data_IF_931695572775
#
_entry.id   IF_931695572775
#
_cell.length_a   1.000
_cell.length_b   1.000
_cell.length_c   1.000
_cell.angle_alpha   90.00
_cell.angle_beta   90.00
_cell.angle_gamma   90.00
#
_symmetry.space_group_name_H-M   'P 1'
#
loop_
_entity.id
_entity.type
_entity.pdbx_description
1 polymer ?
#
# COMPACT_ATOMS: atom_id res chain seq x y z
N UNK A 1 27.68 -34.58 -46.81
CA UNK A 1 28.25 -33.87 -46.24
C UNK A 1 27.62 -33.20 -44.74
N UNK A 2 28.17 -33.81 -44.00
CA UNK A 2 27.93 -33.10 -42.20
C UNK A 2 27.32 -31.67 -42.45
N UNK A 3 25.99 -31.14 -41.84
CA UNK A 3 25.82 -29.70 -41.51
C UNK A 3 26.83 -29.20 -40.89
N UNK A 4 27.55 -29.84 -40.05
CA UNK A 4 28.48 -29.47 -38.75
C UNK A 4 30.03 -29.06 -39.67
N UNK A 5 30.21 -29.66 -40.48
CA UNK A 5 31.59 -29.58 -41.53
C UNK A 5 31.03 -28.18 -41.73
N UNK A 6 30.13 -27.89 -42.67
CA UNK A 6 30.07 -26.87 -43.24
C UNK A 6 29.78 -25.69 -42.32
N UNK A 7 29.52 -25.86 -41.21
CA UNK A 7 29.31 -24.64 -39.96
C UNK A 7 30.78 -24.86 -39.65
N UNK A 8 31.96 -25.21 -39.55
CA UNK A 8 32.76 -24.92 -38.97
C UNK A 8 34.29 -24.60 -40.02
N UNK A 9 33.81 -25.07 -41.17
CA UNK A 9 34.86 -24.55 -42.47
C UNK A 9 35.13 -23.17 -42.28
N UNK A 10 34.28 -22.27 -42.04
CA UNK A 10 34.90 -21.24 -42.31
C UNK A 10 35.17 -20.14 -40.82
N UNK A 11 35.30 -21.28 -39.78
CA UNK A 11 35.94 -21.01 -38.60
C UNK A 11 37.64 -21.60 -38.97
N UNK A 12 37.85 -22.55 -39.15
CA UNK A 12 38.49 -23.13 -39.10
C UNK A 12 40.07 -22.51 -40.49
N UNK A 13 39.47 -21.68 -41.43
CA UNK A 13 40.18 -21.00 -42.37
C UNK A 13 40.62 -19.68 -41.66
N UNK A 14 39.24 -18.83 -40.64
CA UNK A 14 40.31 -17.90 -40.09
C UNK A 14 41.48 -18.47 -39.03
N UNK A 15 40.65 -19.46 -38.51
CA UNK A 15 42.24 -20.00 -37.21
C UNK A 15 43.63 -19.89 -37.81
N UNK A 16 43.40 -20.75 -39.41
CA UNK A 16 44.85 -20.90 -39.88
C UNK A 16 44.98 -19.70 -40.41
N UNK A 17 44.51 -19.14 -41.10
CA UNK A 17 45.15 -17.50 -41.40
C UNK A 17 45.62 -16.76 -40.31
N UNK A 18 45.01 -16.68 -38.76
CA UNK A 18 45.62 -16.15 -38.05
C UNK A 18 46.97 -16.82 -37.15
N UNK A 19 46.86 -18.13 -37.47
CA UNK A 19 48.08 -18.76 -37.01
C UNK A 19 49.29 -18.71 -37.81
N UNK A 20 49.17 -18.86 -39.05
CA UNK A 20 50.05 -18.46 -40.23
C UNK A 20 50.58 -16.83 -39.98
N UNK A 21 49.84 -16.19 -39.67
CA UNK A 21 50.05 -14.76 -39.78
C UNK A 21 50.63 -14.61 -37.95
N UNK A 22 50.83 -15.39 -37.31
CA UNK A 22 51.26 -15.59 -35.83
C UNK A 22 52.48 -15.81 -36.20
N UNK A 23 52.93 -17.13 -37.24
CA UNK A 23 54.77 -17.30 -37.71
C UNK A 23 55.33 -16.49 -38.16
N UNK A 24 54.83 -15.74 -39.06
CA UNK A 24 55.59 -14.73 -39.85
C UNK A 24 55.87 -13.08 -39.15
N UNK A 25 55.40 -13.53 -37.72
CA UNK A 25 55.70 -11.91 -36.81
C UNK A 25 57.42 -12.18 -35.84
N UNK A 26 57.98 -11.48 -36.02
CA UNK A 26 59.54 -11.33 -34.98
C UNK A 26 58.88 -11.31 -33.81
N UNK A 27 59.85 -12.05 -32.79
CA UNK A 27 59.62 -12.03 -31.64
C UNK A 27 59.35 -10.25 -30.78
N UNK A 28 59.68 -10.04 -31.33
CA UNK A 28 59.42 -8.20 -30.83
C UNK A 28 58.16 -7.95 -31.23
N UNK A 29 57.18 -7.98 -32.11
CA UNK A 29 55.77 -7.93 -32.73
C UNK A 29 55.21 -8.79 -31.99
N UNK A 30 55.47 -10.27 -31.37
CA UNK A 30 54.49 -11.21 -30.65
C UNK A 30 54.47 -10.39 -29.47
N UNK A 31 55.73 -9.89 -28.76
CA UNK A 31 55.41 -9.22 -27.20
C UNK A 31 54.38 -8.43 -27.44
N UNK A 32 54.58 -7.29 -28.67
CA UNK A 32 53.72 -6.53 -28.23
C UNK A 32 52.02 -6.73 -28.33
N UNK A 33 51.48 -7.56 -29.22
CA UNK A 33 50.31 -8.36 -29.27
C UNK A 33 49.87 -9.05 -28.03
N UNK A 34 50.86 -9.59 -27.42
CA UNK A 34 50.68 -10.09 -26.47
C UNK A 34 50.60 -9.13 -25.14
N UNK A 35 51.06 -8.08 -25.24
CA UNK A 35 50.95 -6.71 -24.52
C UNK A 35 49.80 -6.51 -24.61
N UNK A 36 48.49 -6.15 -25.95
CA UNK A 36 47.94 -5.50 -26.34
C UNK A 36 46.93 -6.19 -25.82
N UNK A 37 46.87 -7.49 -25.67
CA UNK A 37 45.40 -8.51 -25.28
C UNK A 37 45.65 -8.64 -23.90
N UNK A 38 46.92 -8.27 -23.26
CA UNK A 38 47.06 -8.69 -21.85
C UNK A 38 46.17 -7.27 -21.17
N UNK A 39 46.33 -6.31 -21.62
CA UNK A 39 46.04 -5.03 -21.50
C UNK A 39 44.31 -4.87 -21.48
N UNK A 40 43.88 -5.22 -22.82
CA UNK A 40 42.42 -5.28 -23.41
C UNK A 40 41.82 -6.48 -22.14
N UNK A 41 42.45 -7.16 -21.57
CA UNK A 41 41.80 -8.28 -20.92
C UNK A 41 41.68 -7.63 -19.24
N UNK A 42 42.86 -7.05 -18.97
CA UNK A 42 42.34 -5.87 -17.80
C UNK A 42 41.28 -5.11 -17.82
N UNK A 43 41.41 -4.44 -19.24
CA UNK A 43 40.46 -3.46 -19.28
C UNK A 43 39.05 -4.25 -19.23
N UNK A 44 38.75 -4.83 -19.79
CA UNK A 44 37.59 -5.91 -19.86
C UNK A 44 37.23 -6.70 -18.47
N UNK A 45 38.00 -6.90 -17.63
CA UNK A 45 37.43 -7.44 -15.84
C UNK A 45 37.69 -6.05 -15.05
N UNK A 46 38.10 -4.95 -15.55
CA UNK A 46 38.10 -3.69 -14.82
C UNK A 46 36.49 -3.19 -15.38
N UNK A 47 36.21 -3.35 -16.12
CA UNK A 47 34.81 -3.01 -16.65
C UNK A 47 33.82 -3.31 -16.22
N UNK A 48 34.12 -4.82 -16.36
CA UNK A 48 32.71 -5.70 -15.73
C UNK A 48 32.84 -5.98 -14.11
N UNK A 49 33.73 -5.64 -13.87
CA UNK A 49 33.55 -5.35 -12.13
C UNK A 49 32.96 -4.12 -11.55
N UNK A 50 33.50 -2.92 -12.72
CA UNK A 50 32.33 -1.60 -12.66
C UNK A 50 31.28 -1.96 -13.06
N UNK A 51 30.70 -2.48 -13.81
CA UNK A 51 29.09 -3.06 -13.75
C UNK A 51 28.54 -3.65 -13.07
N UNK A 52 29.12 -4.65 -11.96
CA UNK A 52 28.77 -5.11 -10.72
C UNK A 52 29.16 -4.53 -9.66
N UNK A 53 29.74 -3.77 -9.55
CA UNK A 53 29.59 -2.78 -8.49
C UNK A 53 28.60 -1.83 -8.73
N UNK A 54 28.38 -1.30 -9.71
CA UNK A 54 27.61 -0.12 -10.12
C UNK A 54 25.91 -0.93 -9.88
N UNK A 55 26.05 -1.91 -10.52
CA UNK A 55 24.61 -2.76 -10.12
C UNK A 55 24.10 -3.25 -8.74
N UNK A 56 25.53 -3.56 -7.99
CA UNK A 56 25.04 -3.82 -6.21
C UNK A 56 25.11 -2.50 -5.34
N UNK A 57 25.47 -1.25 -5.71
CA UNK A 57 25.04 0.07 -5.63
C UNK A 57 23.95 0.19 -5.52
N UNK A 58 23.50 0.21 -6.73
CA UNK A 58 21.78 0.41 -7.03
C UNK A 58 20.69 -0.27 -6.52
N UNK A 59 21.10 -1.74 -6.34
CA UNK A 59 20.55 -2.79 -5.62
C UNK A 59 20.30 -2.40 -3.76
N UNK A 60 21.05 -1.57 -3.20
CA UNK A 60 21.40 -1.71 -2.02
C UNK A 60 21.14 -0.52 -1.54
N UNK A 61 21.44 0.54 -2.20
CA UNK A 61 21.49 1.56 -1.56
C UNK A 61 20.52 2.93 -2.24
N UNK A 62 20.19 2.32 -3.50
CA UNK A 62 18.94 3.03 -4.51
C UNK A 62 17.39 2.59 -3.56
N UNK A 63 16.52 3.01 -2.59
CA UNK A 63 15.35 2.38 -2.40
C UNK A 63 14.30 2.27 -3.16
N UNK A 64 13.78 1.40 -3.58
CA UNK A 64 12.45 1.46 -4.38
C UNK A 64 11.58 1.96 -4.13
N UNK A 65 11.60 3.38 -4.92
CA UNK A 65 10.20 4.68 -4.11
C UNK A 65 8.88 3.79 -4.66
N UNK A 66 9.26 3.06 -5.92
CA UNK A 66 7.90 3.51 -6.46
C UNK A 66 7.27 1.40 -6.29
N UNK A 67 6.22 2.17 -5.77
CA UNK A 67 5.37 0.66 -5.22
C UNK A 67 4.33 0.52 -6.32
N UNK A 68 4.40 -0.98 -6.86
CA UNK A 68 2.94 -1.54 -7.59
C UNK A 68 2.12 -2.24 -6.57
N UNK A 69 0.61 -1.68 -6.67
CA UNK A 69 0.06 -2.74 -5.69
C UNK A 69 -1.54 -3.41 -6.69
N UNK A 70 -1.65 -4.90 -6.80
CA UNK A 70 -2.57 -5.49 -7.54
C UNK A 70 -3.99 -4.41 -6.61
N UNK A 71 -5.03 -4.68 -8.12
CA UNK A 71 -6.07 -3.25 -7.25
C UNK A 71 -7.00 -4.67 -8.22
N UNK A 72 -7.86 -5.11 -6.74
CA UNK A 72 -9.10 -6.12 -7.03
C UNK A 72 -10.66 -5.50 -6.79
N UNK A 73 -11.07 -5.78 -7.99
CA UNK A 73 -12.51 -5.09 -7.91
C UNK A 73 -13.39 -6.01 -7.80
N UNK A 74 -14.18 -5.25 -6.49
CA UNK A 74 -15.62 -6.00 -5.93
C UNK A 74 -16.47 -5.30 -6.80
N UNK A 75 -17.76 -6.38 -7.59
CA UNK A 75 -18.65 -5.84 -8.25
C UNK A 75 -19.82 -6.46 -7.43
N UNK A 76 -19.74 -6.61 -6.12
CA UNK A 76 -20.97 -6.75 -5.49
C UNK A 76 -22.33 -6.30 -5.49
N UNK A 77 -23.51 -7.05 -5.78
CA UNK A 77 -25.04 -5.88 -5.47
C UNK A 77 -24.99 -5.54 -3.85
N UNK A 78 -24.85 -4.90 -3.81
CA UNK A 78 -25.98 -4.46 -2.29
C UNK A 78 -27.08 -4.45 -2.67
N UNK A 79 -28.29 -5.00 -1.70
CA UNK A 79 -29.19 -4.87 -1.69
C UNK A 79 -29.63 -4.18 -0.92
N UNK A 80 -30.51 -3.18 -1.59
CA UNK A 80 -31.26 -1.99 -1.38
C UNK A 80 -32.29 -2.11 0.41
N UNK A 81 -32.71 -1.18 0.60
CA UNK A 81 -33.06 -1.01 1.84
C UNK A 81 -34.77 -1.84 1.62
N UNK A 82 -35.16 -1.93 0.35
CA UNK A 82 -36.21 -2.64 0.53
C UNK A 82 -35.85 -4.46 -0.26
N UNK A 83 -34.85 -4.84 -0.13
CA UNK A 83 -34.41 -6.54 -0.80
C UNK A 83 -34.23 -6.39 -1.90
N UNK A 84 -34.22 -5.46 -2.72
CA UNK A 84 -33.55 -5.33 -4.31
C UNK A 84 -32.23 -5.43 -4.62
N UNK A 85 -31.75 -5.62 -5.39
CA UNK A 85 -30.42 -5.62 -6.14
C UNK A 85 -29.90 -4.67 -6.82
N UNK A 86 -29.59 -3.67 -5.82
CA UNK A 86 -29.05 -2.63 -6.65
C UNK A 86 -27.71 -2.01 -7.07
N UNK A 87 -27.85 -1.59 -8.40
CA UNK A 87 -26.60 -1.48 -9.33
C UNK A 87 -25.10 -0.17 -8.50
N UNK A 88 -24.66 -1.29 -7.62
CA UNK A 88 -23.19 -0.64 -7.19
C UNK A 88 -22.35 -0.58 -8.21
N UNK A 89 -21.24 0.76 -7.58
CA UNK A 89 -19.83 0.64 -8.92
C UNK A 89 -19.06 0.13 -9.02
N UNK A 90 -18.31 -0.58 -9.46
CA UNK A 90 -17.00 -1.63 -9.53
C UNK A 90 -16.18 -0.62 -8.09
N UNK A 91 -16.20 -1.22 -6.98
CA UNK A 91 -15.22 -0.72 -5.81
C UNK A 91 -13.65 -1.50 -5.42
N UNK A 92 -12.58 -1.38 -5.46
CA UNK A 92 -11.62 -1.92 -4.64
C UNK A 92 -10.71 -1.14 -3.67
N UNK A 93 -10.68 -1.94 -2.51
CA UNK A 93 -9.83 -1.59 -1.41
C UNK A 93 -8.28 -2.00 -1.38
N UNK A 94 -7.57 -1.52 -1.57
CA UNK A 94 -5.93 -1.38 -1.22
C UNK A 94 -5.26 -1.34 0.35
N UNK A 95 -4.85 -2.31 0.59
CA UNK A 95 -4.01 -2.11 2.32
C UNK A 95 -2.90 -1.34 2.26
N UNK A 96 -2.81 -0.43 2.72
CA UNK A 96 -1.25 0.21 2.97
C UNK A 96 -0.92 -0.20 4.29
N UNK A 97 -0.95 -1.14 4.57
CA UNK A 97 -0.67 -1.30 6.35
C UNK A 97 0.01 -2.79 6.13
N UNK A 98 1.38 -2.65 6.74
CA UNK A 98 2.50 -3.73 6.79
C UNK A 98 3.06 -4.30 5.50
N UNK A 99 3.85 -5.05 6.26
CA UNK A 99 4.33 -6.05 4.39
C UNK A 99 3.57 -6.94 4.34
N UNK A 100 2.26 -6.55 3.23
CA UNK A 100 1.15 -7.60 2.78
C UNK A 100 1.72 -8.85 1.78
N UNK A 101 3.22 -7.80 1.76
CA UNK A 101 3.86 -9.04 0.33
C UNK A 101 5.01 -9.83 0.82
N UNK A 102 5.19 -10.33 2.30
CA UNK A 102 5.60 -11.16 2.65
C UNK A 102 4.77 -12.85 1.73
N UNK A 103 5.20 -13.22 0.94
CA UNK A 103 4.84 -14.01 0.37
C UNK A 103 4.60 -15.82 0.91
N UNK A 104 5.92 -15.50 1.82
CA UNK A 104 5.77 -16.29 3.00
C UNK A 104 4.58 -16.85 3.72
N UNK A 105 3.42 -16.26 3.71
CA UNK A 105 1.73 -16.30 4.23
C UNK A 105 1.60 -16.53 5.82
N UNK A 106 2.67 -15.39 6.17
CA UNK A 106 2.39 -15.26 7.18
C UNK A 106 1.00 -13.91 7.52
N UNK A 107 0.08 -13.93 6.98
CA UNK A 107 -1.07 -12.94 7.37
C UNK A 107 -0.91 -12.51 9.24
N UNK A 108 -0.08 -11.13 8.96
CA UNK A 108 -0.08 -10.41 10.24
C UNK A 108 -1.31 -10.58 10.77
N UNK A 109 -0.94 -10.82 12.08
CA UNK A 109 -2.00 -10.34 12.79
C UNK A 109 -2.39 -9.52 13.43
N UNK A 110 -2.64 -8.01 12.76
CA UNK A 110 -2.58 -6.80 13.06
C UNK A 110 -3.70 -6.60 14.56
N UNK A 111 -4.43 -7.52 14.51
CA UNK A 111 -5.09 -7.48 16.20
C UNK A 111 -4.25 -7.63 17.36
N UNK A 112 -2.89 -7.77 17.38
CA UNK A 112 -2.14 -8.50 18.19
C UNK A 112 -0.59 -7.71 17.89
N UNK A 113 -0.69 -7.07 17.23
CA UNK A 113 0.81 -6.07 17.05
C UNK A 113 0.39 -5.11 17.79
N UNK A 114 1.82 -4.45 18.80
CA UNK A 114 1.61 -2.84 19.43
C UNK A 114 1.63 -2.19 18.21
N UNK A 115 0.40 -0.86 18.62
CA UNK A 115 0.73 0.25 17.28
C UNK A 115 1.61 0.14 16.66
N UNK A 116 2.64 0.70 17.49
CA UNK A 116 4.01 1.16 17.44
C UNK A 116 4.42 0.83 16.53
N UNK A 117 4.35 -0.65 16.18
CA UNK A 117 5.26 -1.86 15.42
C UNK A 117 4.42 -2.39 14.20
N UNK A 118 3.48 -1.51 13.63
CA UNK A 118 3.31 -2.03 12.19
C UNK A 118 3.76 -0.92 11.42
N UNK A 119 4.03 -1.97 10.65
CA UNK A 119 4.97 -1.14 9.55
C UNK A 119 3.97 -0.71 8.25
N UNK A 120 4.15 0.99 8.33
CA UNK A 120 3.32 1.07 7.19
C UNK A 120 4.09 1.17 5.91
N UNK A 121 3.43 1.12 4.54
CA UNK A 121 3.94 1.59 3.47
C UNK A 121 4.62 2.68 2.95
N UNK A 122 3.58 3.79 3.74
CA UNK A 122 3.88 5.33 3.55
C UNK A 122 4.79 5.84 4.08
N UNK A 123 6.05 6.40 3.94
CA UNK A 123 7.01 7.06 5.09
C UNK A 123 6.43 8.98 4.92
N UNK A 124 6.97 8.87 6.41
CA UNK A 124 6.54 10.71 6.85
C UNK A 124 7.79 11.15 6.34
N UNK A 125 6.74 12.67 5.62
CA UNK A 125 8.13 13.32 4.82
C UNK A 125 8.07 13.17 3.42
N UNK A 126 7.93 12.28 3.15
CA UNK A 126 8.01 11.94 1.70
C UNK A 126 6.80 12.31 1.21
N UNK A 127 6.76 12.64 -0.58
CA UNK A 127 5.44 13.32 -1.62
C UNK A 127 5.82 11.44 -1.92
N UNK A 128 4.40 11.67 -2.35
CA UNK A 128 3.59 10.31 -3.46
C UNK A 128 2.70 11.17 -4.00
N UNK A 129 2.87 10.38 -5.46
CA UNK A 129 1.93 10.20 -6.54
C UNK A 129 1.23 9.00 -6.74
N UNK A 130 0.28 9.18 -6.23
CA UNK A 130 -0.87 8.01 -6.58
C UNK A 130 -1.37 7.71 -7.78
N UNK A 131 -1.19 6.38 -8.86
CA UNK A 131 -0.95 6.70 -9.71
C UNK A 131 -2.26 5.25 -9.79
N UNK A 132 -2.98 5.13 -10.91
CA UNK A 132 -3.86 3.79 -11.21
C UNK A 132 -3.37 3.57 -12.77
N UNK A 133 -2.98 2.25 -12.64
CA UNK A 133 -2.82 1.63 -14.30
C UNK A 133 -4.03 0.57 -14.47
N UNK A 134 -4.82 0.93 -15.18
CA UNK A 134 -5.92 0.55 -15.45
C UNK A 134 -5.92 -0.40 -17.17
N UNK A 135 -5.97 -1.60 -16.92
CA UNK A 135 -5.96 -2.29 -18.07
C UNK A 135 -7.46 -2.55 -18.62
N UNK A 136 -7.81 -1.97 -19.76
CA UNK A 136 -9.42 -2.75 -20.16
C UNK A 136 -8.65 -3.60 -21.83
N UNK A 137 -9.87 -4.52 -22.08
CA UNK A 137 -9.89 -4.73 -23.55
C UNK A 137 -10.90 -3.95 -24.66
N UNK A 138 -9.63 -4.00 -25.71
CA UNK A 138 -10.66 -3.24 -26.61
C UNK A 138 -11.61 -3.88 -27.04
N UNK A 139 -12.73 -3.43 -26.77
CA UNK A 139 -14.41 -4.41 -26.72
C UNK A 139 -15.43 -2.99 -27.27
N UNK A 140 -16.46 -2.93 -28.16
CA UNK A 140 -17.40 -2.70 -28.82
C UNK A 140 -17.69 -1.13 -27.62
N UNK A 141 -18.37 -2.05 -26.51
CA UNK A 141 -19.63 -1.51 -25.30
C UNK A 141 -18.43 -0.54 -24.38
N UNK A 142 -16.78 -1.00 -24.15
CA UNK A 142 -15.84 -0.03 -23.63
C UNK A 142 -15.95 1.36 -24.00
N UNK A 143 -15.76 1.24 -25.88
CA UNK A 143 -15.31 2.04 -26.51
C UNK A 143 -16.82 3.14 -26.73
N UNK A 144 -17.92 2.87 -26.49
CA UNK A 144 -18.54 4.05 -25.85
C UNK A 144 -19.03 4.54 -24.62
N UNK A 145 -18.08 3.65 -23.95
CA UNK A 145 -18.61 4.58 -22.38
C UNK A 145 -17.53 6.12 -22.90
N UNK A 146 -17.38 6.28 -23.75
CA UNK A 146 -16.31 7.66 -23.30
C UNK A 146 -15.39 8.30 -22.59
N UNK A 147 -16.20 8.74 -21.58
CA UNK A 147 -15.30 9.24 -20.13
C UNK A 147 -15.66 8.92 -19.50
N UNK A 148 -15.39 8.57 -17.85
CA UNK A 148 -15.91 7.68 -16.45
C UNK A 148 -15.02 8.59 -15.83
N UNK A 149 -15.63 8.71 -14.25
CA UNK A 149 -14.77 9.34 -13.31
C UNK A 149 -14.44 7.81 -12.51
N UNK A 150 -13.48 8.46 -11.97
CA UNK A 150 -12.26 7.26 -10.89
C UNK A 150 -12.22 7.87 -9.49
N UNK A 151 -12.94 7.83 -8.87
CA UNK A 151 -12.59 8.44 -7.22
C UNK A 151 -12.00 7.54 -6.53
N UNK A 152 -11.05 7.98 -5.52
CA UNK A 152 -9.92 7.62 -4.99
C UNK A 152 -10.26 8.24 -3.37
N UNK A 153 -10.14 7.54 -2.85
CA UNK A 153 -10.21 7.95 -0.83
C UNK A 153 -9.16 7.21 -0.20
N UNK A 154 -8.08 8.14 0.29
CA UNK A 154 -7.53 7.66 1.39
C UNK A 154 -8.29 7.85 2.82
N UNK A 155 -8.05 6.28 3.44
CA UNK A 155 -8.35 6.33 4.74
C UNK A 155 -7.62 5.73 5.63
N UNK A 156 -8.14 6.54 6.98
CA UNK A 156 -7.28 6.13 8.27
C UNK A 156 -7.78 5.00 9.34
N UNK A 157 -7.66 4.22 9.86
CA UNK A 157 -8.44 3.71 11.07
C UNK A 157 -8.78 4.72 12.06
N UNK A 158 -10.26 4.85 12.57
CA UNK A 158 -10.60 5.89 13.55
C UNK A 158 -10.16 5.76 15.04
N UNK A 159 -9.26 4.07 15.39
CA UNK A 159 -8.59 3.97 16.42
C UNK A 159 -7.23 5.07 16.44
N UNK A 160 -6.91 5.72 15.57
CA UNK A 160 -5.78 6.65 15.81
C UNK A 160 -6.46 8.13 15.96
N UNK A 161 -7.44 8.29 15.35
CA UNK A 161 -7.81 9.65 14.96
C UNK A 161 -8.25 9.95 16.63
N UNK A 162 -9.06 8.90 17.26
CA UNK A 162 -9.63 9.32 18.44
C UNK A 162 -8.32 9.67 19.68
N UNK A 163 -7.70 9.17 18.98
CA UNK A 163 -6.36 9.44 20.60
C UNK A 163 -5.54 11.03 20.41
N UNK A 164 -6.22 11.87 19.50
CA UNK A 164 -5.80 12.97 18.88
C UNK A 164 -6.64 14.09 18.94
N UNK A 165 -7.91 13.63 19.06
CA UNK A 165 -9.00 14.41 19.38
C UNK A 165 -9.53 14.47 20.99
N UNK A 166 -8.99 13.89 21.95
CA UNK A 166 -9.25 14.74 23.24
C UNK A 166 -8.07 15.49 23.48
N UNK A 167 -7.94 17.02 23.75
CA UNK A 167 -7.56 17.16 24.27
C UNK A 167 -7.80 17.00 25.65
N UNK A 168 -7.03 17.00 26.54
CA UNK A 168 -6.50 16.79 28.03
C UNK A 168 -7.04 17.83 28.47
N UNK A 169 -8.34 18.13 28.61
CA UNK A 169 -9.00 19.24 29.58
C UNK A 169 -8.89 18.74 30.83
N UNK A 170 -7.35 18.73 31.41
CA UNK A 170 -6.98 18.63 32.68
C UNK A 170 -8.17 19.98 33.32
N UNK A 171 -9.67 19.49 33.89
CA UNK A 171 -10.47 20.02 34.53
C UNK A 171 -9.46 19.32 36.00
N UNK A 172 -8.87 20.14 36.41
CA UNK A 172 -8.37 20.55 37.88
C UNK A 172 -9.44 21.01 38.84
N UNK A 173 -10.74 20.11 38.85
CA UNK A 173 -11.74 20.09 40.13
C UNK A 173 -11.13 19.97 41.16
N UNK A 174 -10.43 21.61 41.95
CA UNK A 174 -10.46 21.94 42.94
C UNK A 174 -11.42 22.06 43.64
N UNK A 175 -11.78 20.82 44.26
CA UNK A 175 -12.91 21.23 45.69
C UNK A 175 -12.72 21.98 46.43
N UNK A 176 -13.37 23.19 46.16
CA UNK A 176 -13.87 23.80 47.00
C UNK A 176 -15.00 23.68 47.66
N UNK A 177 -14.85 22.92 49.22
CA UNK A 177 -15.68 22.52 49.66
C UNK A 177 -16.23 24.12 50.54
N UNK A 178 -17.67 24.16 50.86
CA UNK A 178 -18.87 24.67 51.82
C UNK A 178 -19.21 25.96 51.85
N UNK A 179 -20.70 26.25 51.93
CA UNK A 179 -20.81 27.15 52.35
C UNK A 179 -22.80 27.83 51.41
N UNK A 180 -23.84 26.32 52.36
CA UNK A 180 -24.57 27.13 52.40
C UNK A 180 -26.10 27.72 51.62
N UNK A 181 -27.26 27.67 51.75
CA UNK A 181 -28.18 28.30 51.35
C UNK A 181 -29.45 27.29 50.59
N UNK A 182 -29.96 26.33 51.17
CA UNK A 182 -31.36 26.43 52.06
C UNK A 182 -32.29 26.78 50.65
N UNK A 183 -33.40 25.60 50.88
CA UNK A 183 -34.87 25.73 50.35
C UNK A 183 -35.50 26.42 49.26
N UNK A 184 -35.55 25.26 48.77
CA UNK A 184 -37.23 25.40 47.99
C UNK A 184 -37.26 23.76 47.48
N UNK A 185 -38.79 23.46 47.51
CA UNK A 185 -39.36 22.36 46.83
C UNK A 185 -39.18 21.07 46.74
N UNK A 186 -38.81 19.87 47.78
CA UNK A 186 -39.65 18.64 47.21
C UNK A 186 -40.43 18.56 48.38
N UNK A 187 -42.19 18.79 48.33
CA UNK A 187 -42.77 18.63 49.43
C UNK A 187 -43.96 18.13 48.43
N UNK A 188 -43.90 17.15 47.59
CA UNK A 188 -45.26 16.59 46.45
C UNK A 188 -44.91 15.20 46.24
N UNK A 189 -43.90 14.18 47.30
CA UNK A 189 -45.03 12.80 46.61
C UNK A 189 -44.29 11.80 47.97
N UNK A 190 -45.47 12.00 48.89
CA UNK A 190 -45.76 10.81 49.85
C UNK A 190 -46.98 11.12 50.21
N UNK A 191 -48.37 11.28 49.62
CA UNK A 191 -49.10 11.02 50.05
C UNK A 191 -50.38 10.16 49.16
N UNK A 192 -50.02 8.22 49.03
CA UNK A 192 -51.20 7.43 48.89
C UNK A 192 -50.95 6.09 48.93
N UNK A 193 -50.45 5.94 50.66
CA UNK A 193 -50.64 4.30 50.97
C UNK A 193 -50.46 4.52 52.46
N UNK A 194 -50.80 4.74 53.67
CA UNK A 194 -51.00 4.83 55.19
C UNK A 194 -50.19 3.52 55.79
N UNK A 195 -49.23 4.00 56.17
CA UNK A 195 -48.26 2.59 56.99
C UNK A 195 -47.56 3.71 57.98
N UNK A 196 -47.49 3.54 59.35
CA UNK A 196 -47.23 4.10 60.34
C UNK A 196 -45.14 4.55 60.14
N UNK A 197 -44.40 5.68 60.31
CA UNK A 197 -43.52 6.18 60.75
C UNK A 197 -42.73 5.31 61.46
N UNK A 198 -42.47 3.72 61.96
CA UNK A 198 -41.77 3.68 62.98
C UNK A 198 -41.19 2.32 63.17
N UNK A 199 -39.91 2.10 61.70
CA UNK A 199 -39.30 1.29 61.34
C UNK A 199 -37.84 1.80 60.86
N UNK A 200 -36.42 1.29 60.92
CA UNK A 200 -35.45 1.25 60.03
C UNK A 200 -34.53 2.60 60.70
N UNK A 201 -34.87 3.02 61.71
CA UNK A 201 -33.29 3.11 62.44
C UNK A 201 -31.86 1.90 62.56
N UNK A 202 -31.13 1.99 62.63
CA UNK A 202 -29.68 1.53 63.05
C UNK A 202 -29.44 -0.28 61.69
N UNK A 203 -28.34 -0.15 61.76
CA UNK A 203 -27.15 -0.99 61.90
C UNK A 203 -26.23 -0.37 61.25
N UNK A 204 -24.75 0.06 62.61
CA UNK A 204 -23.45 -0.46 62.49
C UNK A 204 -22.45 -0.29 61.38
N UNK A 205 -21.31 0.46 61.50
CA UNK A 205 -20.23 0.43 62.36
C UNK A 205 -19.24 -0.73 62.39
N UNK A 206 -18.07 -0.90 61.30
CA UNK A 206 -17.13 -1.11 62.06
C UNK A 206 -15.84 -0.69 61.18
N UNK A 207 -14.76 0.05 62.23
CA UNK A 207 -13.68 0.81 61.52
C UNK A 207 -12.45 -0.59 61.75
N UNK A 208 -11.88 -0.52 60.71
CA UNK A 208 -10.37 -0.87 60.65
C UNK A 208 -9.90 0.02 59.87
N UNK A 209 -8.44 0.57 59.96
CA UNK A 209 -7.46 1.56 59.47
C UNK A 209 -6.49 0.74 59.66
N UNK A 210 -6.20 0.33 58.30
CA UNK A 210 -4.68 -0.25 57.88
C UNK A 210 -4.22 0.90 56.86
N UNK A 211 -3.07 1.64 56.34
CA UNK A 211 -2.12 2.04 56.06
C UNK A 211 -2.16 2.28 54.45
N UNK A 212 -2.35 3.34 53.79
CA UNK A 212 -2.35 4.05 52.38
C UNK A 212 -1.21 3.34 51.67
N UNK A 213 -1.27 2.38 51.13
CA UNK A 213 -0.15 1.86 49.92
C UNK A 213 -1.47 2.52 48.83
N UNK A 214 -0.68 3.42 47.96
CA UNK A 214 -1.03 3.72 46.50
C UNK A 214 -1.83 2.51 45.99
N UNK A 215 -3.14 2.49 45.11
CA UNK A 215 -3.19 1.38 44.00
C UNK A 215 -2.64 2.08 42.91
N UNK A 216 -1.68 1.34 42.37
CA UNK A 216 -1.68 1.85 41.15
C UNK A 216 -2.40 0.91 39.90
N UNK A 217 -3.21 1.58 39.88
CA UNK A 217 -4.34 1.55 38.78
C UNK A 217 -3.31 0.94 37.51
N UNK A 218 -3.03 0.03 37.17
CA UNK A 218 -2.95 -0.58 36.40
C UNK A 218 -4.41 -0.74 35.07
N UNK A 219 -4.24 0.71 34.12
CA UNK A 219 -5.69 0.80 33.24
C UNK A 219 -5.72 -0.71 32.28
N UNK A 220 -5.92 -1.45 32.95
CA UNK A 220 -6.28 -2.77 32.18
C UNK A 220 -7.20 -2.58 30.45
N UNK A 221 -6.72 -1.80 29.53
CA UNK A 221 -7.41 -1.24 28.26
C UNK A 221 -8.29 -2.95 28.08
N UNK A 222 -9.44 -3.21 28.48
CA UNK A 222 -10.31 -4.27 27.69
C UNK A 222 -10.60 -3.52 26.43
N UNK A 223 -9.72 -3.88 25.56
CA UNK A 223 -10.22 -4.10 24.05
C UNK A 223 -11.44 -4.54 24.08
N UNK A 224 -12.84 -4.15 23.53
CA UNK A 224 -14.12 -4.48 23.51
C UNK A 224 -14.06 -4.83 21.91
N UNK A 225 -13.76 -5.53 21.64
CA UNK A 225 -13.51 -6.30 20.13
C UNK A 225 -15.19 -6.24 19.93
N UNK A 226 -15.37 -5.08 19.05
CA UNK A 226 -16.59 -4.77 18.33
C UNK A 226 -16.30 -4.68 16.98
N UNK A 227 -16.79 -5.52 16.05
CA UNK A 227 -16.25 -6.16 14.92
C UNK A 227 -16.39 -4.95 13.70
N UNK A 228 -16.47 -3.30 14.01
CA UNK A 228 -16.95 -2.67 12.76
C UNK A 228 -15.39 -1.77 12.91
N UNK A 229 -14.09 -1.48 12.52
CA UNK A 229 -13.40 -0.78 12.24
C UNK A 229 -14.04 0.63 11.16
N UNK A 230 -14.39 1.60 11.44
CA UNK A 230 -14.86 2.53 11.23
C UNK A 230 -14.00 3.17 10.43
N UNK A 231 -13.50 3.66 9.18
CA UNK A 231 -12.81 4.28 8.61
C UNK A 231 -12.76 5.90 8.25
N UNK A 232 -11.96 6.71 8.54
CA UNK A 232 -12.13 8.46 8.11
C UNK A 232 -11.52 8.38 7.02
N UNK A 233 -12.16 8.88 6.31
CA UNK A 233 -11.40 9.46 4.94
C UNK A 233 -10.42 10.92 5.53
N UNK A 234 -9.06 10.97 5.03
CA UNK A 234 -8.05 11.58 5.41
C UNK A 234 -7.94 12.98 3.71
N UNK A 235 -7.82 12.12 2.36
CA UNK A 235 -7.40 12.30 1.45
C UNK A 235 -8.67 12.09 0.09
N UNK A 236 -9.16 12.53 -0.90
CA UNK A 236 -10.14 11.94 -1.95
C UNK A 236 -9.74 13.07 -2.99
N UNK A 237 -10.06 12.14 -3.96
CA UNK A 237 -9.91 12.62 -5.26
C UNK A 237 -10.81 12.16 -6.75
N UNK A 238 -11.24 12.88 -7.32
CA UNK A 238 -12.01 12.60 -8.74
C UNK A 238 -11.15 13.00 -9.45
N UNK A 239 -10.87 12.06 -10.48
CA UNK A 239 -10.33 12.43 -12.12
C UNK A 239 -10.71 11.64 -13.04
N UNK A 240 -11.35 12.56 -14.49
CA UNK A 240 -12.40 12.10 -15.29
C UNK A 240 -10.78 11.50 -16.23
N UNK A 241 -11.89 10.56 -16.44
CA UNK A 241 -10.24 8.95 -17.40
C UNK A 241 -11.48 9.23 -18.81
N UNK A 242 -10.50 9.44 -20.27
CA UNK A 242 -11.64 9.25 -21.58
C UNK A 242 -10.68 8.32 -21.68
N UNK A 243 -11.34 7.32 -22.42
CA UNK A 243 -11.13 6.26 -23.66
C UNK A 243 -10.30 6.86 -24.34
N UNK A 244 -9.14 6.69 -25.53
CA UNK A 244 -8.50 6.76 -26.88
C UNK A 244 -9.92 6.28 -27.65
N UNK A 245 -10.45 7.29 -28.50
CA UNK A 245 -11.10 6.88 -29.31
C UNK A 245 -10.23 6.74 -30.72
N UNK A 246 -10.49 5.83 -30.96
CA UNK A 246 -9.50 5.14 -32.46
C UNK A 246 -10.76 4.62 -33.47
N UNK A 247 -10.56 5.47 -34.68
CA UNK A 247 -11.73 5.48 -35.72
C UNK A 247 -11.52 3.65 -36.43
N UNK A 248 -12.36 3.57 -36.75
CA UNK A 248 -13.02 1.81 -37.57
C UNK A 248 -11.70 1.41 -38.01
N UNK A 249 -11.62 2.29 -39.34
CA UNK A 249 -10.52 2.31 -40.64
C UNK A 249 -8.99 1.91 -39.53
N UNK A 250 -8.41 2.82 -38.60
CA UNK A 250 -7.08 2.58 -38.33
C UNK A 250 -6.90 1.28 -37.49
N UNK A 251 -8.16 0.89 -36.96
CA UNK A 251 -8.14 -0.55 -36.15
C UNK A 251 -8.29 -1.35 -36.96
N UNK A 252 -8.70 -1.36 -37.93
CA UNK A 252 -8.88 -2.70 -38.81
C UNK A 252 -7.11 -2.75 -39.53
N UNK A 253 -7.05 -1.88 -39.84
CA UNK A 253 -5.43 -1.69 -40.88
C UNK A 253 -4.37 -1.99 -39.21
N UNK A 254 -4.70 -1.57 -38.16
CA UNK A 254 -3.71 -2.49 -37.05
C UNK A 254 -4.20 -4.02 -36.97
N UNK A 255 -4.96 -4.16 -37.15
CA UNK A 255 -5.35 -5.41 -36.51
C UNK A 255 -4.88 -6.95 -38.15
N UNK A 256 -5.38 -5.94 -38.91
CA UNK A 256 -4.55 -6.84 -40.38
C UNK A 256 -2.97 -6.80 -40.03
N UNK A 257 -2.23 -6.06 -39.62
CA UNK A 257 -0.74 -6.10 -39.04
C UNK A 257 -0.40 -6.44 -38.24
N UNK A 258 -1.06 -6.54 -37.07
CA UNK A 258 -1.13 -7.52 -35.71
C UNK A 258 -1.28 -9.01 -35.90
N UNK A 259 -1.80 -8.89 -36.83
CA UNK A 259 -2.95 -10.59 -37.30
C UNK A 259 -1.72 -11.78 -36.97
N UNK A 260 -0.53 -11.86 -37.32
CA UNK A 260 0.07 -12.94 -36.71
C UNK A 260 0.56 -12.46 -35.70
N UNK A 261 1.13 -11.75 -35.07
CA UNK A 261 1.56 -11.63 -33.91
C UNK A 261 0.51 -12.01 -32.62
N UNK A 262 -0.88 -11.81 -33.18
CA UNK A 262 -1.63 -11.70 -32.30
C UNK A 262 -2.34 -13.00 -32.17
N UNK A 263 -2.18 -14.12 -33.10
CA UNK A 263 -3.01 -15.57 -33.52
C UNK A 263 -1.68 -16.33 -32.96
N UNK A 264 -0.50 -15.98 -32.21
CA UNK A 264 0.57 -16.44 -31.27
C UNK A 264 0.81 -16.29 -30.33
N UNK A 265 -0.47 -15.14 -29.96
CA UNK A 265 -0.39 -14.88 -28.37
C UNK A 265 0.55 -14.28 -27.87
N UNK A 266 1.36 -13.79 -28.86
CA UNK A 266 2.62 -12.17 -28.83
C UNK A 266 1.65 -10.87 -27.94
N UNK A 267 1.33 -10.64 -28.88
CA UNK A 267 -0.05 -9.15 -28.18
C UNK A 267 -1.39 -9.80 -28.46
N UNK A 268 -2.01 -8.69 -27.24
CA UNK A 268 -3.45 -8.48 -27.40
C UNK A 268 -3.89 -7.48 -27.02
N UNK A 269 -5.06 -7.46 -27.52
CA UNK A 269 -6.09 -6.00 -27.63
C UNK A 269 -6.00 -5.76 -26.61
N UNK A 270 -5.46 -4.45 -25.54
CA UNK A 270 -5.69 -4.12 -24.41
C UNK A 270 -5.36 -2.67 -24.47
N UNK A 271 -5.93 -1.82 -23.89
CA UNK A 271 -5.58 -0.17 -23.38
C UNK A 271 -4.96 -0.21 -21.92
N UNK A 272 -3.78 0.01 -21.96
CA UNK A 272 -3.51 0.90 -20.80
C UNK A 272 -3.71 1.72 -20.26
N UNK A 273 -4.52 2.69 -19.28
CA UNK A 273 -4.87 3.46 -18.89
C UNK A 273 -3.85 3.66 -17.50
N UNK A 274 -3.18 4.91 -18.00
CA UNK A 274 -2.17 5.56 -16.62
C UNK A 274 -2.85 6.55 -16.17
N UNK A 275 -3.40 6.60 -14.83
CA UNK A 275 -3.64 8.03 -14.41
C UNK A 275 -3.25 8.38 -12.96
N UNK A 276 -2.88 9.63 -12.93
CA UNK A 276 -2.62 10.23 -11.93
C UNK A 276 -3.88 10.59 -11.12
N UNK A 277 -4.12 9.87 -9.62
CA UNK A 277 -5.32 10.18 -8.96
C UNK A 277 -4.96 11.05 -7.96
N UNK A 278 -3.80 10.82 -7.15
CA UNK A 278 -3.49 11.55 -6.11
C UNK A 278 -2.33 12.25 -6.63
N UNK A 279 -1.92 13.73 -6.50
CA UNK A 279 -0.48 14.10 -6.67
C UNK A 279 0.29 14.61 -5.97
N UNK A 280 1.56 14.42 -5.27
CA UNK A 280 2.16 15.12 -4.12
C UNK A 280 1.53 14.95 -2.71
N UNK A 281 1.31 13.83 -2.52
CA UNK A 281 0.55 13.33 -1.19
C UNK A 281 1.03 12.99 -0.40
N UNK A 282 1.67 13.67 0.71
CA UNK A 282 2.32 13.99 1.91
C UNK A 282 1.80 13.21 3.54
N UNK A 283 2.30 12.03 3.46
CA UNK A 283 1.87 10.96 4.61
C UNK A 283 1.82 12.44 6.29
N UNK A 284 0.88 12.56 6.84
CA UNK A 284 1.19 13.61 8.19
C UNK A 284 1.63 12.09 9.11
N UNK A 285 2.61 12.93 9.68
CA UNK A 285 2.92 11.74 11.26
C UNK A 285 2.45 11.38 12.72
N UNK A 286 1.24 12.28 12.38
CA UNK A 286 0.42 11.78 13.39
C UNK A 286 -0.92 10.99 13.36
N UNK A 287 -1.31 11.07 11.67
CA UNK A 287 -2.21 10.21 11.26
C UNK A 287 -1.76 9.48 9.93
N UNK A 288 -1.78 8.56 10.40
CA UNK A 288 -1.09 7.31 9.07
C UNK A 288 -2.49 6.77 7.90
N UNK A 289 -2.27 6.38 6.64
CA UNK A 289 -3.24 6.06 5.96
C UNK A 289 -2.87 4.58 6.13
N UNK A 290 -4.16 3.72 6.03
CA UNK A 290 -4.27 2.45 6.25
C UNK A 290 -4.42 1.50 5.18
N UNK A 291 -5.74 2.45 4.06
CA UNK A 291 -6.10 2.01 2.98
C UNK A 291 -6.22 3.31 1.92
N UNK A 292 -7.06 2.89 0.63
CA UNK A 292 -7.03 3.16 -0.71
C UNK A 292 -8.40 2.70 -1.10
#
# INVERSE_FOLDING_TARGET
MDVWDALTAPFRTVVDTVISTIEMMGRASLMIILLSIGAFLVSLVTFLLSVVFYSAFHRLYIPTTLHRLPVYFDYAKDLSAEGYPSPKPPSAVVNLLGKQWDYHGKRLNLSTMPIDEVPYLLETDIEYDIRLDLTLPMYPRNMDIGSFMIKTDILTDRTQVKLFRSPATMITTVEEDEGNGQQREEEEQCLLHGGDPDTCANTNTNGASIDAAQPTQTQRYVYRDVGSTTYDTIASSSRPVTLPHRGYFPELVTSLMLCIPRLLGISDESWLIEKTLIESYKENPYIRASKI
#
